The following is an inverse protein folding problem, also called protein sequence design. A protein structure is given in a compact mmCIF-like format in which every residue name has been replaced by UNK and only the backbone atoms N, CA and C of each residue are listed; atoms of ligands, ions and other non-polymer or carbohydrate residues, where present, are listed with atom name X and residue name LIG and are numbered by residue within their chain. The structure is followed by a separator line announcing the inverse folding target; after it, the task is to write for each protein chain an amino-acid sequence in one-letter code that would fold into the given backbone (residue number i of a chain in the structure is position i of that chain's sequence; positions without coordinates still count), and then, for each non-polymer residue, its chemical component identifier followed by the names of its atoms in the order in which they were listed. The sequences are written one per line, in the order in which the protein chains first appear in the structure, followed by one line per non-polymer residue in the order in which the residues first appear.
data_IF_852683327871
#
_entry.id   IF_852683327871
#
_cell.length_a   1.000
_cell.length_b   1.000
_cell.length_c   1.000
_cell.angle_alpha   90.00
_cell.angle_beta   90.00
_cell.angle_gamma   90.00
#
_symmetry.space_group_name_H-M   'P 1'
#
loop_
_entity.id
_entity.type
_entity.pdbx_description
1 polymer ?
#
# COMPACT_ATOMS: atom_id res chain seq x y z
N UNK A 1 -36.99 -34.64 29.92
CA UNK A 1 -35.92 -34.33 29.02
C UNK A 1 -35.99 -33.04 27.99
N UNK A 2 -35.06 -31.83 28.78
CA UNK A 2 -35.67 -30.91 28.13
C UNK A 2 -33.90 -30.31 27.42
N UNK A 3 -34.42 -30.46 25.79
CA UNK A 3 -33.13 -30.05 25.24
C UNK A 3 -32.91 -28.53 25.05
N UNK A 4 -31.66 -28.60 25.27
CA UNK A 4 -31.36 -26.85 24.99
C UNK A 4 -31.79 -26.42 23.72
N UNK A 5 -32.23 -24.83 23.34
CA UNK A 5 -32.59 -24.41 22.07
C UNK A 5 -30.14 -24.14 21.80
N UNK A 6 -30.34 -24.85 20.45
CA UNK A 6 -29.03 -24.36 19.48
C UNK A 6 -29.44 -22.96 19.54
N UNK A 7 -28.56 -22.18 20.05
CA UNK A 7 -27.90 -20.83 19.59
C UNK A 7 -27.43 -21.12 18.05
N UNK A 8 -27.71 -20.82 16.74
CA UNK A 8 -27.12 -20.77 15.69
C UNK A 8 -26.11 -19.83 15.69
N UNK A 9 -25.33 -19.64 16.28
CA UNK A 9 -24.62 -18.39 16.85
C UNK A 9 -22.82 -18.20 15.64
N UNK A 10 -22.80 -19.29 14.49
CA UNK A 10 -22.16 -19.28 13.66
C UNK A 10 -22.32 -18.27 12.28
N UNK A 11 -21.71 -17.44 11.84
CA UNK A 11 -21.51 -16.94 10.51
C UNK A 11 -21.31 -17.76 9.47
N UNK A 12 -22.36 -18.27 8.44
CA UNK A 12 -22.10 -18.71 7.45
C UNK A 12 -21.02 -17.80 6.25
N UNK A 13 -20.15 -18.41 6.83
CA UNK A 13 -19.04 -17.94 6.19
C UNK A 13 -18.95 -18.18 4.03
N UNK A 14 -19.71 -19.41 4.35
CA UNK A 14 -19.67 -19.75 2.56
C UNK A 14 -20.57 -19.01 1.76
N UNK A 15 -22.19 -18.60 2.57
CA UNK A 15 -23.04 -17.81 1.84
C UNK A 15 -22.23 -16.15 1.59
N UNK A 16 -21.90 -15.63 2.55
CA UNK A 16 -21.01 -14.55 2.68
C UNK A 16 -20.42 -14.17 1.68
N UNK A 17 -19.32 -14.95 1.57
CA UNK A 17 -18.17 -15.33 0.70
C UNK A 17 -18.34 -15.22 -0.77
N UNK A 18 -19.78 -16.85 -1.15
CA UNK A 18 -20.46 -16.66 -2.12
C UNK A 18 -21.20 -15.29 -2.82
N UNK A 19 -22.05 -15.01 -1.70
CA UNK A 19 -22.18 -13.02 -1.71
C UNK A 19 -21.41 -12.35 -2.66
N UNK A 20 -20.20 -12.02 -1.59
CA UNK A 20 -19.05 -10.95 -1.96
C UNK A 20 -18.62 -11.60 -3.46
N UNK A 21 -18.84 -12.91 -3.80
CA UNK A 21 -18.16 -13.06 -5.25
C UNK A 21 -18.57 -12.72 -6.49
N UNK A 22 -20.01 -13.02 -5.99
CA UNK A 22 -21.33 -12.75 -6.90
C UNK A 22 -21.13 -10.89 -6.98
N UNK A 23 -21.11 -9.99 -6.51
CA UNK A 23 -21.00 -8.91 -6.44
C UNK A 23 -19.82 -8.36 -7.28
N UNK A 24 -18.75 -9.21 -6.86
CA UNK A 24 -17.29 -8.25 -7.73
C UNK A 24 -18.02 -9.07 -8.97
N UNK A 25 -18.10 -10.19 -9.41
CA UNK A 25 -18.37 -10.28 -11.01
C UNK A 25 -19.89 -9.33 -11.55
N UNK A 26 -20.71 -9.12 -10.90
CA UNK A 26 -21.65 -8.28 -11.57
C UNK A 26 -21.09 -6.58 -11.80
N UNK A 27 -19.75 -6.28 -10.49
CA UNK A 27 -19.56 -4.90 -10.56
C UNK A 27 -18.34 -5.54 -11.72
N UNK A 28 -17.79 -6.62 -12.42
CA UNK A 28 -16.63 -6.73 -13.36
C UNK A 28 -17.09 -6.60 -14.16
N UNK A 29 -18.81 -7.24 -14.45
CA UNK A 29 -19.23 -7.28 -15.98
C UNK A 29 -19.98 -5.76 -16.25
N UNK A 30 -20.40 -5.24 -15.21
CA UNK A 30 -20.47 -3.78 -15.24
C UNK A 30 -19.38 -2.69 -15.84
N UNK A 31 -18.37 -3.00 -15.64
CA UNK A 31 -16.68 -2.56 -15.85
C UNK A 31 -15.95 -2.68 -16.91
N UNK A 32 -16.60 -3.41 -17.82
CA UNK A 32 -16.22 -4.21 -19.26
C UNK A 32 -15.41 -3.14 -20.24
N UNK A 33 -15.53 -1.94 -20.10
CA UNK A 33 -14.81 -0.99 -20.23
C UNK A 33 -13.39 -0.84 -19.97
N UNK A 34 -13.12 -0.88 -18.74
CA UNK A 34 -12.15 -0.82 -18.63
C UNK A 34 -10.60 -1.89 -18.82
N UNK A 35 -11.20 -3.25 -19.22
CA UNK A 35 -10.62 -4.15 -19.17
C UNK A 35 -8.86 -3.79 -19.89
N UNK A 36 -8.65 -2.73 -20.42
CA UNK A 36 -7.18 -2.36 -20.58
C UNK A 36 -6.66 -1.35 -19.74
N UNK A 37 -7.84 -1.05 -18.33
CA UNK A 37 -6.62 -0.26 -17.17
C UNK A 37 -6.35 -0.93 -16.11
N UNK A 38 -6.93 -3.02 -15.94
CA UNK A 38 -6.38 -3.80 -14.84
C UNK A 38 -5.69 -3.98 -14.41
N UNK A 39 -4.59 -3.88 -15.48
CA UNK A 39 -2.89 -3.83 -15.64
C UNK A 39 -1.79 -3.00 -14.96
N UNK A 40 -2.81 -1.57 -14.43
CA UNK A 40 -2.42 -1.07 -13.70
C UNK A 40 -2.05 -0.73 -12.57
N UNK A 41 -0.89 -1.40 -12.26
CA UNK A 41 -0.36 -0.87 -10.62
C UNK A 41 -0.62 0.16 -10.07
N UNK A 42 -1.65 0.44 -8.93
CA UNK A 42 -1.94 1.68 -8.37
C UNK A 42 -1.25 1.93 -7.25
N UNK A 43 -0.58 3.39 -6.54
CA UNK A 43 -0.21 3.33 -5.77
C UNK A 43 -0.98 2.49 -4.08
N UNK A 44 -0.18 2.32 -3.50
CA UNK A 44 -0.34 1.06 -2.11
C UNK A 44 -0.35 2.57 -0.99
N UNK A 45 -1.53 2.55 -0.66
CA UNK A 45 -1.61 3.80 1.06
C UNK A 45 -0.68 3.11 2.21
N UNK A 46 -0.91 1.78 2.04
CA UNK A 46 0.16 0.94 3.13
C UNK A 46 1.92 1.26 3.26
N UNK A 47 1.88 1.24 1.70
CA UNK A 47 3.19 1.68 1.18
C UNK A 47 4.05 3.17 1.32
N UNK A 48 2.80 4.10 1.18
CA UNK A 48 3.13 5.13 2.06
C UNK A 48 2.93 5.67 3.17
N UNK A 49 2.45 4.76 4.06
CA UNK A 49 2.17 4.92 5.46
C UNK A 49 3.23 3.86 6.00
N UNK A 50 4.21 3.10 5.54
CA UNK A 50 5.72 2.79 5.92
C UNK A 50 6.58 3.75 5.51
N UNK A 51 6.79 4.50 4.27
CA UNK A 51 7.39 5.27 4.26
C UNK A 51 7.71 6.54 5.28
N UNK A 52 6.36 6.62 5.29
CA UNK A 52 5.78 8.15 6.84
C UNK A 52 6.57 7.73 7.96
N UNK A 53 6.33 6.00 8.59
CA UNK A 53 6.95 5.38 9.79
C UNK A 53 8.60 5.78 9.30
N UNK A 54 8.91 5.26 8.40
CA UNK A 54 10.50 5.07 8.49
C UNK A 54 10.96 6.99 8.61
N UNK A 55 10.46 7.65 7.76
CA UNK A 55 10.94 9.24 7.62
C UNK A 55 10.39 9.85 9.40
N UNK A 56 9.56 9.41 10.14
CA UNK A 56 9.60 9.79 11.54
C UNK A 56 10.37 9.65 12.36
N UNK A 57 11.01 7.81 11.92
CA UNK A 57 11.95 7.40 12.51
C UNK A 57 12.96 8.08 12.21
N UNK A 58 13.65 8.55 11.15
CA UNK A 58 14.79 9.19 10.85
C UNK A 58 14.90 10.71 11.16
N UNK A 59 13.78 11.02 11.67
CA UNK A 59 13.50 12.84 12.40
C UNK A 59 13.62 12.50 13.88
N UNK A 60 13.20 11.79 14.41
CA UNK A 60 13.15 11.06 15.97
C UNK A 60 13.74 9.71 16.02
N UNK A 61 15.20 9.48 15.52
CA UNK A 61 15.91 8.29 16.33
C UNK A 61 15.42 6.91 17.17
N UNK A 62 16.03 8.46 18.30
CA UNK A 62 15.70 7.39 19.46
C UNK A 62 14.17 7.18 20.25
N UNK A 63 13.38 7.78 19.53
CA UNK A 63 11.70 7.95 19.85
C UNK A 63 11.14 7.36 19.59
N UNK A 64 10.89 7.08 17.89
CA UNK A 64 10.24 6.62 17.15
C UNK A 64 10.80 5.84 16.41
N UNK A 65 12.61 5.67 15.94
CA UNK A 65 13.04 4.44 15.46
C UNK A 65 13.13 2.79 16.14
N UNK A 66 13.99 2.00 16.04
CA UNK A 66 13.83 0.56 16.18
C UNK A 66 14.18 0.77 17.98
N UNK A 67 14.02 -0.05 18.67
CA UNK A 67 14.09 -0.15 20.13
C UNK A 67 15.24 -0.24 20.87
N UNK A 68 15.89 -1.17 19.81
CA UNK A 68 17.27 -1.10 19.76
C UNK A 68 18.37 -0.15 19.35
N UNK A 69 17.66 1.07 19.15
CA UNK A 69 18.62 1.98 18.33
C UNK A 69 19.93 2.57 19.74
N UNK A 70 20.61 2.63 19.61
CA UNK A 70 21.33 3.15 20.13
C UNK A 70 22.26 4.82 19.78
N UNK A 71 22.62 5.59 20.37
CA UNK A 71 23.54 6.83 19.87
C UNK A 71 24.65 6.58 18.81
N UNK A 72 25.42 5.61 18.81
CA UNK A 72 26.51 5.49 18.27
C UNK A 72 26.01 4.84 17.16
N UNK A 73 24.86 4.17 16.85
CA UNK A 73 24.13 3.46 15.76
C UNK A 73 22.83 4.57 14.81
N UNK A 74 22.97 6.14 15.22
CA UNK A 74 22.06 7.02 14.52
C UNK A 74 22.05 7.54 13.87
N UNK A 75 23.51 7.87 13.24
CA UNK A 75 23.64 8.61 11.72
C UNK A 75 23.27 7.28 10.52
N UNK A 76 23.76 5.75 11.03
CA UNK A 76 23.29 4.26 10.17
C UNK A 76 22.20 4.10 9.51
N UNK A 77 21.20 4.60 11.51
CA UNK A 77 19.85 4.18 10.48
C UNK A 77 18.79 5.32 10.72
N UNK A 78 19.61 6.85 10.23
CA UNK A 78 18.91 7.53 9.87
C UNK A 78 19.13 7.41 7.91
N UNK A 79 20.48 7.22 8.10
CA UNK A 79 20.69 7.29 6.46
C UNK A 79 19.66 6.03 5.84
N UNK A 80 19.82 4.89 5.97
CA UNK A 80 19.02 3.76 6.06
C UNK A 80 17.72 4.19 5.85
N UNK A 81 17.05 4.79 6.93
CA UNK A 81 15.22 4.95 6.92
C UNK A 81 14.97 5.93 5.92
N UNK A 82 15.96 6.98 5.74
CA UNK A 82 15.25 8.02 4.79
C UNK A 82 15.74 7.21 3.05
N UNK A 83 17.19 6.53 2.93
CA UNK A 83 16.99 6.03 1.49
C UNK A 83 15.58 4.97 1.21
N UNK A 84 15.24 4.27 2.07
CA UNK A 84 14.37 3.38 2.38
C UNK A 84 13.30 4.30 1.97
N UNK A 85 12.91 4.89 2.44
CA UNK A 85 11.58 6.11 2.76
C UNK A 85 11.49 6.76 1.39
N UNK A 86 12.48 7.22 0.71
CA UNK A 86 12.26 8.01 -0.44
C UNK A 86 12.12 6.96 -1.73
N UNK A 87 12.97 6.34 -1.78
CA UNK A 87 13.10 5.09 -2.90
C UNK A 87 11.68 4.55 -2.84
N UNK A 88 10.80 4.03 -2.11
CA UNK A 88 9.44 3.29 -1.42
C UNK A 88 8.77 4.83 -2.05
N UNK A 89 8.61 5.45 -1.89
CA UNK A 89 7.63 7.29 -2.59
C UNK A 89 7.84 7.23 -4.01
N UNK A 90 9.46 7.31 -4.08
CA UNK A 90 9.57 7.64 -5.82
C UNK A 90 8.63 6.41 -6.50
N UNK A 91 8.47 5.15 -5.62
CA UNK A 91 8.17 3.78 -6.32
C UNK A 91 6.53 4.14 -6.44
N UNK A 92 5.78 4.77 -5.88
CA UNK A 92 4.49 5.15 -4.95
C UNK A 92 4.23 6.23 -6.27
N UNK A 93 5.05 7.28 -6.68
CA UNK A 93 5.04 8.49 -7.04
C UNK A 93 4.69 8.00 -8.79
N UNK A 94 5.59 6.81 -9.11
CA UNK A 94 5.83 5.99 -10.50
C UNK A 94 4.89 5.85 -10.85
N UNK A 95 4.05 5.16 -9.49
CA UNK A 95 2.58 4.28 -10.11
C UNK A 95 1.34 4.94 -10.34
N UNK A 96 1.83 6.05 -9.67
CA UNK A 96 0.51 7.27 -9.61
C UNK A 96 0.51 7.95 -10.97
N UNK A 97 1.52 8.39 -11.48
CA UNK A 97 2.11 8.90 -13.27
C UNK A 97 1.91 8.21 -14.11
N UNK A 98 1.75 6.74 -13.85
CA UNK A 98 1.49 5.83 -14.83
C UNK A 98 0.37 5.27 -15.09
N UNK A 99 -0.11 5.31 -13.98
CA UNK A 99 -1.91 5.43 -13.76
C UNK A 99 -2.81 6.28 -13.88
N UNK A 100 -1.94 7.33 -14.40
CA UNK A 100 -2.82 9.12 -14.66
C UNK A 100 -2.48 9.38 -16.09
N UNK A 101 -1.65 8.36 -16.82
CA UNK A 101 -0.91 8.43 -18.18
C UNK A 101 -1.48 7.38 -19.12
N UNK A 102 -1.42 7.19 -20.32
CA UNK A 102 -1.72 6.53 -21.38
C UNK A 102 -1.38 5.07 -21.56
N UNK A 103 -0.69 4.82 -19.70
CA UNK A 103 -0.15 3.43 -19.91
C UNK A 103 1.39 3.04 -20.09
N UNK A 104 2.02 4.05 -21.24
CA UNK A 104 3.78 4.14 -21.70
C UNK A 104 4.69 4.35 -20.04
N UNK A 105 5.11 3.20 -19.56
CA UNK A 105 6.46 3.44 -18.62
C UNK A 105 7.18 4.06 -19.34
N UNK A 106 7.26 5.46 -19.58
CA UNK A 106 8.90 6.29 -20.51
C UNK A 106 9.77 6.40 -19.35
N UNK A 107 11.40 6.79 -19.73
CA UNK A 107 12.03 7.01 -18.73
C UNK A 107 12.15 8.23 -18.03
N UNK A 108 10.89 8.98 -18.71
CA UNK A 108 10.55 10.20 -18.30
C UNK A 108 9.97 10.18 -17.05
N UNK A 109 8.84 9.18 -16.86
CA UNK A 109 7.70 8.96 -15.85
C UNK A 109 9.08 8.74 -14.40
N UNK A 110 10.18 8.01 -14.32
CA UNK A 110 11.06 7.68 -13.23
C UNK A 110 11.80 8.65 -13.20
N UNK A 111 11.96 9.68 -13.76
CA UNK A 111 12.96 10.69 -13.39
C UNK A 111 11.76 12.04 -12.80
N UNK A 112 10.85 12.39 -13.48
CA UNK A 112 9.86 12.73 -12.65
C UNK A 112 9.27 12.59 -11.42
N UNK A 113 9.25 11.21 -11.09
CA UNK A 113 8.98 11.17 -9.97
C UNK A 113 9.89 11.02 -8.62
N UNK A 114 11.17 10.61 -9.48
CA UNK A 114 12.20 11.49 -8.35
C UNK A 114 12.70 13.12 -8.29
N UNK A 115 11.89 13.69 -9.14
CA UNK A 115 12.12 15.29 -9.50
C UNK A 115 10.75 15.73 -7.82
N UNK A 116 10.10 14.87 -8.39
CA UNK A 116 8.64 15.24 -7.27
C UNK A 116 8.70 14.57 -5.67
N UNK A 117 9.49 13.89 -5.48
CA UNK A 117 9.96 13.34 -4.33
C UNK A 117 10.94 14.29 -3.21
N UNK A 118 11.82 15.00 -4.67
CA UNK A 118 13.16 15.89 -4.20
C UNK A 118 12.83 17.42 -3.75
N UNK A 119 11.58 17.75 -4.60
CA UNK A 119 10.87 19.16 -4.60
C UNK A 119 10.42 19.20 -2.84
#
# INVERSE_FOLDING_TARGET
MNVPPEVPGGWDLSEIVGGLRRAREQWRQRQQREQGRRDREFPSVDRIGCAIKLLRGALFPLRLGPVELKRPGEDFYVGHAVDQALNALVEEVRLELSSAGNGAETPDVAAEARRRVAA
#
